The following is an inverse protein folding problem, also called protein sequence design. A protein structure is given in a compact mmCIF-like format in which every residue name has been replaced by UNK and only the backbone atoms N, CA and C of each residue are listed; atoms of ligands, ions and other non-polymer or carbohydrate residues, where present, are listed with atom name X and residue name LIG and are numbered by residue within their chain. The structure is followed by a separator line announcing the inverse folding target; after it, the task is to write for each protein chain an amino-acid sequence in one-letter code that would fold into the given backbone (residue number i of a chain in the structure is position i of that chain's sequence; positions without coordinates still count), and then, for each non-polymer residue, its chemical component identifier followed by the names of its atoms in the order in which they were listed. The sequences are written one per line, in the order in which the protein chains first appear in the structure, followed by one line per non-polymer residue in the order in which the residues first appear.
data_IF_667133505680
#
_entry.id   IF_667133505680
#
_cell.length_a   1.000
_cell.length_b   1.000
_cell.length_c   1.000
_cell.angle_alpha   90.00
_cell.angle_beta   90.00
_cell.angle_gamma   90.00
#
_symmetry.space_group_name_H-M   'P 1'
#
loop_
_entity.id
_entity.type
_entity.pdbx_description
1 polymer ?
#
# COMPACT_ATOMS: atom_id res chain seq x y z
N UNK A 1 2.34 -45.88 -16.66
CA UNK A 1 2.39 -44.61 -16.67
C UNK A 1 3.71 -43.97 -15.83
N UNK A 2 2.76 -44.22 -14.78
CA UNK A 2 3.29 -43.42 -13.30
C UNK A 2 4.34 -43.83 -12.42
N UNK A 3 4.94 -44.82 -12.89
CA UNK A 3 6.26 -45.48 -12.06
C UNK A 3 7.82 -44.62 -12.54
N UNK A 4 7.30 -43.88 -14.07
CA UNK A 4 8.94 -43.55 -14.23
C UNK A 4 8.89 -41.75 -14.04
N UNK A 5 7.36 -41.91 -13.87
CA UNK A 5 7.57 -39.85 -13.15
C UNK A 5 8.61 -39.78 -12.04
N UNK A 6 7.86 -40.57 -11.28
CA UNK A 6 8.34 -40.68 -9.79
C UNK A 6 10.05 -41.00 -9.50
N UNK A 7 10.32 -41.58 -10.65
CA UNK A 7 11.84 -42.04 -10.49
C UNK A 7 12.93 -41.00 -11.07
N UNK A 8 12.11 -40.08 -11.91
CA UNK A 8 12.34 -38.87 -12.69
C UNK A 8 12.69 -37.64 -11.41
N UNK A 9 11.57 -37.53 -10.50
CA UNK A 9 11.24 -36.96 -9.64
C UNK A 9 12.33 -37.17 -8.34
N UNK A 10 13.04 -38.26 -8.20
CA UNK A 10 14.08 -38.65 -7.15
C UNK A 10 15.45 -37.85 -7.88
N UNK A 11 15.96 -38.04 -9.04
CA UNK A 11 16.72 -37.26 -9.82
C UNK A 11 16.98 -36.12 -10.07
N UNK A 12 15.50 -35.55 -9.71
CA UNK A 12 15.72 -33.39 -10.03
C UNK A 12 15.86 -33.20 -8.82
N UNK A 13 15.51 -34.37 -7.29
CA UNK A 13 15.81 -33.15 -6.25
C UNK A 13 17.50 -33.31 -6.13
N UNK A 14 17.86 -34.87 -6.31
CA UNK A 14 19.20 -34.87 -5.84
C UNK A 14 20.16 -33.88 -6.10
N UNK A 15 20.38 -32.82 -7.34
CA UNK A 15 21.08 -31.99 -7.59
C UNK A 15 21.31 -30.66 -6.95
N UNK A 16 19.68 -30.81 -6.61
CA UNK A 16 19.36 -29.28 -5.85
C UNK A 16 20.11 -29.38 -4.58
N UNK A 17 19.77 -30.57 -3.94
CA UNK A 17 19.92 -30.68 -2.46
C UNK A 17 21.69 -30.52 -2.14
N UNK A 18 22.27 -31.09 -3.25
CA UNK A 18 23.65 -31.14 -3.44
C UNK A 18 24.35 -29.41 -3.60
N UNK A 19 23.61 -28.67 -4.25
CA UNK A 19 24.38 -27.63 -4.74
C UNK A 19 24.00 -26.73 -3.37
N UNK A 20 22.65 -26.81 -2.92
CA UNK A 20 22.16 -25.88 -1.58
C UNK A 20 23.30 -26.15 -0.30
N UNK A 21 23.71 -28.10 -0.35
CA UNK A 21 24.79 -28.24 1.12
C UNK A 21 25.64 -27.65 0.85
N UNK A 22 26.02 -27.74 -0.48
CA UNK A 22 27.33 -27.04 -0.99
C UNK A 22 27.97 -25.90 -0.61
N UNK A 23 26.99 -24.66 -0.17
CA UNK A 23 26.80 -23.49 0.13
C UNK A 23 27.04 -23.39 1.36
N UNK A 24 26.58 -24.20 2.20
CA UNK A 24 26.23 -24.27 3.64
C UNK A 24 27.77 -24.83 4.36
N UNK A 25 28.46 -25.44 3.83
CA UNK A 25 29.61 -26.03 4.24
C UNK A 25 31.20 -25.69 4.13
N UNK A 26 31.01 -24.01 3.86
CA UNK A 26 32.14 -23.09 4.07
C UNK A 26 32.78 -22.57 5.60
N UNK A 27 33.79 -23.83 6.08
CA UNK A 27 34.34 -23.03 7.43
C UNK A 27 34.44 -21.64 7.33
N UNK A 28 34.05 -21.01 8.40
CA UNK A 28 34.43 -19.70 8.73
C UNK A 28 36.22 -19.77 9.28
N UNK A 29 36.47 -18.74 8.85
CA UNK A 29 38.20 -18.77 9.01
C UNK A 29 38.30 -17.29 9.81
N UNK A 30 37.87 -17.72 11.00
CA UNK A 30 38.45 -16.34 12.09
C UNK A 30 39.76 -16.18 12.17
N UNK A 31 40.59 -15.25 12.13
CA UNK A 31 42.25 -15.16 12.71
C UNK A 31 42.33 -15.33 13.94
N UNK A 32 43.16 -16.27 14.28
CA UNK A 32 43.60 -16.46 15.79
C UNK A 32 44.29 -14.36 16.28
N UNK A 33 44.21 -14.10 17.21
CA UNK A 33 45.51 -13.18 17.96
C UNK A 33 45.45 -13.86 19.09
N UNK A 34 46.58 -14.39 19.78
CA UNK A 34 47.07 -14.77 21.46
C UNK A 34 46.66 -13.39 21.72
N UNK A 35 46.57 -13.08 23.31
CA UNK A 35 47.32 -13.24 24.66
C UNK A 35 46.86 -13.20 25.81
N UNK A 36 47.39 -13.85 26.58
CA UNK A 36 47.04 -13.84 28.15
C UNK A 36 46.26 -13.30 29.11
N UNK A 37 45.99 -14.30 29.86
CA UNK A 37 45.36 -14.51 31.11
C UNK A 37 46.14 -13.24 32.49
N UNK A 38 46.24 -13.39 33.59
CA UNK A 38 45.55 -14.05 34.31
C UNK A 38 44.26 -13.21 35.88
N UNK A 39 43.47 -13.81 36.66
CA UNK A 39 43.01 -14.35 37.37
C UNK A 39 42.74 -12.70 38.40
N UNK A 40 41.77 -12.71 39.17
CA UNK A 40 41.31 -13.24 40.62
C UNK A 40 39.72 -12.98 40.80
N UNK A 41 39.42 -14.10 41.20
CA UNK A 41 38.24 -14.45 42.67
C UNK A 41 37.61 -13.02 43.00
N UNK A 42 35.96 -13.13 43.44
CA UNK A 42 35.40 -14.22 44.20
C UNK A 42 34.12 -13.28 44.36
N UNK A 43 33.12 -14.25 45.06
CA UNK A 43 31.87 -13.75 45.92
C UNK A 43 31.22 -12.69 45.68
N UNK A 44 29.97 -13.59 45.51
CA UNK A 44 28.64 -13.67 46.37
C UNK A 44 28.02 -13.20 46.89
N UNK A 45 26.74 -13.14 46.65
CA UNK A 45 25.45 -13.00 47.76
C UNK A 45 24.39 -12.14 47.14
N UNK A 46 23.30 -12.74 47.35
CA UNK A 46 21.74 -12.32 47.53
C UNK A 46 20.86 -11.84 47.20
N UNK A 47 20.18 -12.85 46.87
CA UNK A 47 18.41 -12.95 47.02
C UNK A 47 17.83 -11.77 47.36
N UNK A 48 16.87 -11.18 46.41
CA UNK A 48 15.67 -11.45 47.63
C UNK A 48 14.03 -10.42 46.82
N UNK A 49 13.38 -11.12 46.16
CA UNK A 49 12.09 -10.49 45.96
C UNK A 49 11.18 -9.48 46.45
N UNK A 50 10.24 -9.10 45.40
CA UNK A 50 8.89 -8.56 46.41
C UNK A 50 8.28 -7.34 46.04
N UNK A 51 7.89 -6.91 45.86
CA UNK A 51 6.74 -5.43 46.15
C UNK A 51 5.61 -5.21 45.38
N UNK A 52 4.61 -5.28 45.33
CA UNK A 52 3.17 -5.27 44.84
C UNK A 52 2.95 -3.86 45.35
N UNK A 53 2.27 -2.85 44.23
CA UNK A 53 0.98 -2.22 44.38
C UNK A 53 1.08 -0.97 44.81
N UNK A 54 0.88 0.20 44.44
CA UNK A 54 -0.22 1.13 45.13
C UNK A 54 -0.77 1.91 44.01
N UNK A 55 -2.47 1.49 44.03
CA UNK A 55 -2.89 2.57 43.28
C UNK A 55 -3.83 3.33 43.90
N UNK A 56 -3.66 4.78 44.11
CA UNK A 56 -4.72 5.70 44.57
C UNK A 56 -5.31 6.31 43.72
N UNK A 57 -6.49 6.14 43.78
CA UNK A 57 -7.79 7.08 43.27
C UNK A 57 -7.54 8.30 44.16
N UNK A 58 -8.15 9.10 43.38
CA UNK A 58 -8.08 10.53 43.95
C UNK A 58 -9.72 10.88 43.63
N UNK A 59 -10.62 11.24 44.48
CA UNK A 59 -11.78 11.63 44.84
C UNK A 59 -12.21 12.98 44.14
N UNK A 60 -13.26 13.24 43.03
CA UNK A 60 -14.04 14.24 43.02
C UNK A 60 -14.39 14.85 43.94
N UNK A 61 -14.84 16.16 44.64
CA UNK A 61 -15.51 16.79 45.33
C UNK A 61 -15.93 18.09 44.66
N UNK A 62 -17.09 18.47 44.71
CA UNK A 62 -17.89 19.30 44.25
C UNK A 62 -18.11 20.91 44.85
N UNK A 63 -18.07 21.61 44.43
CA UNK A 63 -18.63 22.88 45.05
C UNK A 63 -19.01 24.02 43.46
N UNK A 64 -19.90 24.43 43.53
CA UNK A 64 -20.64 25.11 44.35
C UNK A 64 -21.35 26.38 43.78
N UNK A 65 -22.89 26.24 43.59
CA UNK A 65 -23.70 27.18 42.76
C UNK A 65 -23.13 28.48 42.95
N UNK A 66 -23.42 29.25 41.56
CA UNK A 66 -23.23 30.64 41.98
C UNK A 66 -24.26 30.93 40.17
N UNK A 67 -25.91 30.99 40.96
CA UNK A 67 -26.77 32.08 39.78
C UNK A 67 -26.07 33.58 39.66
N UNK A 68 -26.29 33.90 37.98
CA UNK A 68 -26.72 35.02 38.08
C UNK A 68 -26.88 35.26 36.44
N UNK A 69 -27.98 35.04 36.20
CA UNK A 69 -29.05 35.36 34.77
C UNK A 69 -28.52 36.76 34.07
N UNK A 70 -28.23 36.79 33.26
CA UNK A 70 -28.73 37.69 32.16
C UNK A 70 -29.06 37.31 30.69
N UNK A 71 -30.20 37.48 29.63
CA UNK A 71 -29.96 37.59 28.32
C UNK A 71 -29.35 37.17 27.27
N UNK A 72 -30.18 36.31 26.32
CA UNK A 72 -30.08 35.96 25.24
C UNK A 72 -29.64 37.27 24.47
N UNK A 73 -28.55 36.60 23.35
CA UNK A 73 -28.67 37.27 21.96
C UNK A 73 -27.66 36.04 21.67
N UNK A 74 -28.57 35.70 19.92
CA UNK A 74 -28.55 34.76 19.07
C UNK A 74 -27.08 35.49 18.29
N UNK A 75 -25.91 34.91 18.45
CA UNK A 75 -25.33 35.33 17.38
C UNK A 75 -24.56 34.19 16.76
N UNK A 76 -25.14 33.80 15.82
CA UNK A 76 -24.49 32.84 14.39
C UNK A 76 -23.03 33.07 14.80
N UNK A 77 -22.16 31.97 15.53
CA UNK A 77 -20.55 31.62 15.64
C UNK A 77 -19.99 31.24 13.90
N UNK A 78 -19.73 31.86 13.29
CA UNK A 78 -19.02 31.21 12.47
C UNK A 78 -17.90 30.43 12.98
N UNK A 79 -17.33 29.28 12.41
CA UNK A 79 -16.18 28.93 13.33
C UNK A 79 -15.24 29.68 12.44
N UNK A 80 -14.26 30.52 12.78
CA UNK A 80 -13.29 31.65 11.94
C UNK A 80 -12.64 32.49 13.14
N UNK A 81 -11.48 31.68 13.85
CA UNK A 81 -10.39 32.07 13.78
C UNK A 81 -9.17 30.89 14.76
N UNK A 82 -8.17 30.76 14.32
CA UNK A 82 -7.05 30.42 15.05
C UNK A 82 -6.68 31.30 15.02
N UNK A 83 -7.08 31.57 17.09
CA UNK A 83 -6.53 32.37 17.23
C UNK A 83 -4.95 33.08 17.41
N UNK A 84 -4.63 33.55 16.69
CA UNK A 84 -3.11 34.05 16.54
C UNK A 84 -2.81 35.04 16.36
N UNK A 85 -2.39 36.10 16.59
CA UNK A 85 -1.96 37.49 16.39
C UNK A 85 -1.69 37.96 14.69
N UNK A 86 -2.65 38.76 14.15
CA UNK A 86 -2.70 38.53 12.78
C UNK A 86 -0.86 39.26 12.78
N UNK A 87 -0.39 38.63 11.33
CA UNK A 87 1.10 39.04 10.62
C UNK A 87 0.60 40.34 9.97
N UNK A 88 1.70 41.06 10.29
CA UNK A 88 1.59 42.33 9.54
C UNK A 88 2.81 41.69 7.92
N UNK A 89 2.87 42.63 7.37
CA UNK A 89 3.77 42.13 6.02
C UNK A 89 5.72 42.30 6.19
N UNK A 90 5.98 42.91 7.04
CA UNK A 90 7.23 43.30 7.86
C UNK A 90 7.59 42.10 8.61
N UNK A 91 6.64 41.21 9.29
CA UNK A 91 7.06 40.14 9.99
C UNK A 91 6.85 38.82 9.15
N UNK A 92 5.78 39.31 8.31
CA UNK A 92 5.51 38.04 7.02
C UNK A 92 7.19 37.86 6.61
N UNK A 93 7.67 38.71 5.91
CA UNK A 93 8.91 38.91 4.95
C UNK A 93 10.07 38.17 5.99
N UNK A 94 10.37 38.73 7.34
CA UNK A 94 11.42 38.32 8.57
C UNK A 94 11.56 36.95 8.70
N UNK A 95 9.80 36.20 9.35
CA UNK A 95 10.02 34.78 9.24
C UNK A 95 10.16 34.25 7.66
N UNK A 96 9.58 34.38 6.73
CA UNK A 96 9.93 32.99 5.41
C UNK A 96 11.69 34.20 5.22
N UNK A 97 12.16 34.67 5.35
CA UNK A 97 13.12 34.67 5.34
C UNK A 97 14.29 33.96 6.16
N UNK A 98 14.02 33.86 7.94
CA UNK A 98 14.28 32.65 8.83
C UNK A 98 13.84 31.03 8.20
N UNK A 99 12.94 31.11 7.80
CA UNK A 99 12.29 29.88 7.06
C UNK A 99 13.01 29.35 5.64
N UNK A 100 13.57 29.99 5.08
CA UNK A 100 14.37 29.43 4.02
C UNK A 100 16.23 29.34 4.30
N UNK A 101 16.37 30.40 5.65
CA UNK A 101 17.67 30.17 6.08
C UNK A 101 17.77 29.07 7.19
N UNK A 102 17.16 28.09 7.87
CA UNK A 102 16.73 27.49 8.31
C UNK A 102 16.81 26.33 8.12
N UNK A 103 18.09 25.72 8.60
CA UNK A 103 18.63 24.15 8.11
C UNK A 103 18.05 23.09 9.24
N UNK A 104 17.77 23.02 10.77
CA UNK A 104 17.10 22.40 11.41
C UNK A 104 15.70 22.41 11.17
N UNK A 105 15.59 21.10 10.74
CA UNK A 105 13.94 20.31 10.36
C UNK A 105 12.36 21.09 11.35
N UNK A 106 12.75 20.64 12.65
CA UNK A 106 12.41 20.66 13.59
C UNK A 106 11.60 22.76 13.92
N UNK A 107 13.10 22.96 13.79
CA UNK A 107 12.95 24.56 14.15
C UNK A 107 12.64 25.48 12.60
N UNK A 108 12.67 24.49 11.58
CA UNK A 108 12.19 25.08 10.78
C UNK A 108 10.48 25.12 10.61
N UNK A 109 9.87 24.07 10.75
CA UNK A 109 8.41 23.41 11.24
C UNK A 109 8.25 24.27 12.12
N UNK A 110 8.88 24.51 13.34
CA UNK A 110 8.35 25.64 14.25
C UNK A 110 8.11 27.43 13.32
N UNK A 111 9.03 27.69 12.88
CA UNK A 111 8.83 29.00 12.05
C UNK A 111 8.07 28.71 10.72
N UNK A 112 7.90 27.76 10.19
CA UNK A 112 6.18 27.95 9.32
C UNK A 112 4.89 27.66 9.86
N UNK A 113 5.18 26.68 11.01
CA UNK A 113 3.88 26.67 11.76
C UNK A 113 3.12 28.54 12.57
N UNK A 114 4.44 29.35 12.91
CA UNK A 114 4.62 30.62 13.31
C UNK A 114 3.44 31.26 11.90
N UNK A 115 4.16 31.25 10.54
CA UNK A 115 3.54 31.89 9.17
C UNK A 115 1.81 31.16 9.06
N UNK A 116 1.60 29.64 9.55
CA UNK A 116 0.08 29.26 9.46
C UNK A 116 -0.66 29.90 10.31
N UNK A 117 -0.40 29.88 11.56
CA UNK A 117 -0.65 30.62 12.79
C UNK A 117 -1.37 32.32 12.71
N UNK A 118 -0.27 32.49 11.78
CA UNK A 118 -1.10 34.22 11.46
C UNK A 118 -1.34 34.54 10.43
N UNK A 119 -2.35 33.49 9.76
CA UNK A 119 -2.47 33.19 8.07
C UNK A 119 -4.12 33.89 8.51
N UNK A 120 -4.17 34.87 7.52
CA UNK A 120 -5.44 35.39 6.95
C UNK A 120 -5.86 35.34 6.10
N UNK A 121 -7.17 35.96 5.49
CA UNK A 121 -7.42 35.71 3.71
C UNK A 121 -6.61 37.31 3.09
N UNK A 122 -6.75 38.54 4.01
CA UNK A 122 -5.89 39.52 3.25
C UNK A 122 -4.11 39.18 3.09
N UNK A 123 -3.52 38.65 4.12
CA UNK A 123 -2.37 37.99 4.09
C UNK A 123 -1.58 37.07 3.12
N UNK A 124 -2.63 35.88 3.07
CA UNK A 124 -2.39 34.31 2.73
C UNK A 124 -2.08 34.54 1.10
N UNK A 125 -1.40 35.55 0.39
CA UNK A 125 -1.08 36.16 -0.66
C UNK A 125 0.97 36.13 -0.68
N UNK A 126 0.71 37.17 0.65
CA UNK A 126 2.31 37.67 0.54
C UNK A 126 3.12 36.16 1.52
N UNK A 127 1.75 35.63 2.19
CA UNK A 127 2.48 34.43 2.26
C UNK A 127 2.89 33.77 1.78
N UNK A 128 2.51 33.50 0.63
CA UNK A 128 2.40 32.32 -0.41
C UNK A 128 4.04 32.65 -1.01
N UNK A 129 4.18 33.74 -1.04
CA UNK A 129 5.00 34.26 -2.09
C UNK A 129 6.71 34.15 -0.98
N UNK A 130 6.26 34.31 0.12
CA UNK A 130 7.80 33.83 0.99
C UNK A 130 8.07 32.29 0.62
N UNK A 131 6.64 31.72 0.49
CA UNK A 131 7.18 30.23 0.42
C UNK A 131 7.28 29.32 -0.87
N UNK A 132 7.48 30.23 -1.86
CA UNK A 132 7.48 29.80 -3.21
C UNK A 132 9.05 28.82 -3.81
N UNK A 133 9.89 29.20 -2.74
CA UNK A 133 10.68 29.05 -2.63
C UNK A 133 11.11 26.99 -2.28
N UNK A 134 10.14 26.92 -1.74
CA UNK A 134 10.41 25.85 -1.04
C UNK A 134 10.15 24.35 -1.85
N UNK A 135 10.33 23.71 -1.87
CA UNK A 135 9.86 22.15 -2.43
C UNK A 135 8.40 21.99 -2.29
N UNK A 136 7.92 21.88 -3.74
CA UNK A 136 6.85 21.61 -3.72
C UNK A 136 5.82 20.61 -3.40
N UNK A 137 6.59 19.68 -2.87
CA UNK A 137 6.56 18.34 -2.57
C UNK A 137 6.52 18.09 -1.10
N UNK A 138 6.88 19.35 -0.24
CA UNK A 138 7.03 19.32 1.53
C UNK A 138 5.94 19.45 1.93
N UNK A 139 6.03 19.17 3.36
CA UNK A 139 4.79 18.79 3.92
C UNK A 139 4.32 20.77 3.95
N UNK A 140 5.13 21.78 4.22
CA UNK A 140 4.81 22.32 4.03
C UNK A 140 3.70 23.40 3.14
N UNK A 141 4.13 23.12 2.33
CA UNK A 141 4.05 23.50 0.82
C UNK A 141 1.88 23.42 0.87
N UNK A 142 1.97 21.94 1.06
CA UNK A 142 0.45 21.32 1.41
C UNK A 142 -0.17 21.73 2.27
N UNK A 143 0.72 21.67 3.13
CA UNK A 143 -0.50 22.68 4.78
C UNK A 143 -0.40 23.96 4.30
N UNK A 144 -0.05 25.13 3.82
CA UNK A 144 -0.19 26.29 3.21
C UNK A 144 -1.45 25.97 2.60
N UNK A 145 -0.92 25.36 1.33
CA UNK A 145 -2.32 25.61 0.41
C UNK A 145 -4.08 24.36 0.87
N UNK A 146 -3.63 23.66 2.11
CA UNK A 146 -4.94 22.80 2.48
C UNK A 146 -5.31 23.80 2.93
N UNK A 147 -4.60 24.93 3.88
CA UNK A 147 -5.72 25.81 4.91
C UNK A 147 -5.64 27.18 4.06
N UNK A 148 -4.98 27.39 2.85
CA UNK A 148 -5.55 28.97 2.26
C UNK A 148 -7.04 28.26 1.78
N UNK A 149 -6.93 27.37 1.25
CA UNK A 149 -8.51 26.49 0.43
C UNK A 149 -9.78 26.29 1.77
N UNK A 150 -9.20 26.37 2.93
CA UNK A 150 -10.32 26.22 4.06
C UNK A 150 -10.72 27.30 4.41
N UNK A 151 -9.86 28.49 4.39
CA UNK A 151 -10.17 30.12 4.57
C UNK A 151 -10.54 30.46 3.37
N UNK A 152 -10.18 30.81 2.08
CA UNK A 152 -11.14 31.49 1.08
C UNK A 152 -11.38 30.72 -0.06
N UNK A 153 -11.60 29.18 -0.16
CA UNK A 153 -12.51 28.63 -1.11
C UNK A 153 -12.27 28.92 -2.34
N UNK A 154 -12.84 29.70 -3.25
CA UNK A 154 -13.24 29.64 -5.00
C UNK A 154 -11.29 30.72 -4.87
N UNK A 155 -11.30 31.50 -4.36
CA UNK A 155 -10.33 32.30 -4.67
C UNK A 155 -8.90 31.61 -4.53
N UNK A 156 -8.66 30.96 -3.33
CA UNK A 156 -7.41 30.45 -3.28
C UNK A 156 -7.51 29.13 -4.46
N UNK A 157 -8.38 28.35 -4.55
CA UNK A 157 -8.38 27.98 -5.91
C UNK A 157 -8.10 28.23 -7.33
N UNK A 158 -8.48 29.61 -7.12
CA UNK A 158 -8.49 30.33 -9.01
C UNK A 158 -6.93 30.48 -8.82
N UNK A 159 -6.47 31.11 -7.85
CA UNK A 159 -4.70 31.57 -7.62
C UNK A 159 -4.25 30.04 -7.96
N UNK A 160 -4.29 29.39 -7.70
CA UNK A 160 -3.56 27.75 -8.31
C UNK A 160 -3.66 27.44 -9.54
N UNK A 161 -4.62 28.16 -10.28
CA UNK A 161 -4.48 28.37 -11.80
C UNK A 161 -2.96 28.66 -12.44
N UNK A 162 -2.69 30.04 -11.62
CA UNK A 162 -1.22 30.72 -11.84
C UNK A 162 0.03 29.98 -11.67
N UNK A 163 -0.29 29.27 -10.61
CA UNK A 163 0.77 28.77 -10.46
C UNK A 163 1.11 27.25 -10.68
N UNK A 164 0.44 26.14 -9.53
CA UNK A 164 0.43 24.50 -10.64
C UNK A 164 -0.70 24.05 -10.29
N UNK A 165 -0.53 22.93 -10.97
CA UNK A 165 -1.76 22.06 -10.71
C UNK A 165 -1.79 21.41 -9.45
N UNK A 166 -0.76 21.08 -8.77
CA UNK A 166 -0.94 20.81 -7.62
C UNK A 166 -1.18 21.42 -6.78
N UNK A 167 -0.56 22.89 -6.89
CA UNK A 167 -1.64 24.07 -5.68
C UNK A 167 -3.66 24.13 -5.95
N UNK A 168 -4.09 23.95 -6.97
CA UNK A 168 -5.26 23.57 -7.62
C UNK A 168 -5.84 22.21 -6.15
N UNK A 169 -4.98 20.98 -6.25
CA UNK A 169 -5.51 20.21 -6.00
C UNK A 169 -5.57 20.30 -4.74
N UNK A 170 -4.21 20.47 -3.66
CA UNK A 170 -4.39 20.56 -2.22
C UNK A 170 -5.39 22.06 -1.87
N UNK A 171 -5.73 23.14 -2.55
CA UNK A 171 -6.70 24.15 -1.95
C UNK A 171 -8.13 24.04 -2.03
N UNK A 172 -8.19 22.88 -3.09
CA UNK A 172 -9.54 22.16 -3.58
C UNK A 172 -9.86 21.45 -2.73
N UNK A 173 -8.59 20.45 -1.89
CA UNK A 173 -8.92 19.27 -1.23
C UNK A 173 -9.52 20.11 0.00
N UNK A 174 -8.46 21.17 0.57
CA UNK A 174 -9.03 22.10 2.00
C UNK A 174 -10.09 22.40 2.06
N UNK A 175 -10.39 23.04 0.68
CA UNK A 175 -11.95 23.75 0.71
C UNK A 175 -12.94 23.13 0.83
N UNK A 176 -13.15 21.73 0.39
CA UNK A 176 -13.66 20.65 0.45
C UNK A 176 -13.93 19.78 1.75
N UNK A 177 -12.70 20.06 2.60
CA UNK A 177 -12.46 19.42 4.00
C UNK A 177 -13.39 20.17 4.47
N UNK A 178 -13.53 21.75 4.68
CA UNK A 178 -14.36 22.17 5.82
C UNK A 178 -15.39 22.72 5.06
N UNK A 179 -16.20 23.24 3.71
CA UNK A 179 -17.04 24.04 3.22
C UNK A 179 -17.56 22.90 2.11
N UNK A 180 -18.19 21.67 2.27
CA UNK A 180 -18.10 20.82 1.04
C UNK A 180 -19.03 21.14 0.43
N UNK A 181 -20.13 22.09 0.99
CA UNK A 181 -21.72 22.37 0.00
C UNK A 181 -21.27 22.95 -0.92
N UNK A 182 -20.56 24.14 -0.34
CA UNK A 182 -20.10 25.45 -1.56
C UNK A 182 -18.88 24.97 -2.03
N UNK A 183 -18.07 23.94 -1.74
CA UNK A 183 -16.82 23.53 -3.16
C UNK A 183 -17.99 22.73 -4.06
N UNK A 184 -18.74 21.67 -3.44
CA UNK A 184 -19.74 20.91 -4.69
C UNK A 184 -20.46 22.07 -5.48
N UNK A 185 -21.33 23.06 -5.30
CA UNK A 185 -22.04 23.63 -6.26
C UNK A 185 -20.52 24.59 -6.70
N UNK A 186 -19.88 25.16 -6.57
CA UNK A 186 -19.09 25.78 -7.33
C UNK A 186 -18.58 24.87 -8.31
N UNK A 187 -17.95 23.69 -7.90
CA UNK A 187 -17.54 22.80 -9.02
C UNK A 187 -18.66 22.13 -9.82
N UNK A 188 -19.82 22.10 -9.60
CA UNK A 188 -20.78 22.16 -10.38
C UNK A 188 -21.06 23.07 -11.41
N UNK A 189 -21.10 24.20 -11.33
CA UNK A 189 -20.74 25.81 -11.81
C UNK A 189 -18.99 25.85 -12.73
N UNK A 190 -18.36 25.04 -12.83
CA UNK A 190 -17.16 25.14 -13.55
C UNK A 190 -17.18 25.43 -15.11
N UNK A 191 -18.07 24.67 -15.38
CA UNK A 191 -18.06 25.12 -16.71
C UNK A 191 -18.61 26.09 -17.19
N UNK A 192 -19.53 27.30 -16.57
CA UNK A 192 -19.15 28.64 -16.81
C UNK A 192 -18.45 29.42 -16.82
N UNK A 193 -17.31 28.62 -16.42
CA UNK A 193 -16.11 29.73 -15.89
C UNK A 193 -14.74 29.87 -16.96
N UNK A 194 -14.76 30.71 -17.88
CA UNK A 194 -13.62 30.64 -18.90
C UNK A 194 -12.67 30.55 -18.43
N UNK A 195 -12.36 29.47 -17.85
CA UNK A 195 -10.91 29.02 -17.33
C UNK A 195 -10.56 27.55 -18.31
N UNK A 196 -9.32 27.31 -18.62
CA UNK A 196 -8.88 25.94 -18.92
C UNK A 196 -8.76 25.66 -18.28
N UNK A 197 -7.82 25.96 -17.67
CA UNK A 197 -7.24 24.99 -16.11
C UNK A 197 -7.73 24.62 -15.01
N UNK A 198 -9.51 24.76 -15.26
CA UNK A 198 -10.69 24.55 -14.06
C UNK A 198 -11.29 23.83 -15.25
N UNK A 199 -11.14 21.85 -15.03
CA UNK A 199 -11.35 21.22 -15.09
C UNK A 199 -12.52 20.08 -14.55
N UNK A 200 -13.79 19.87 -14.73
CA UNK A 200 -14.11 18.66 -13.71
C UNK A 200 -12.94 17.64 -13.72
N UNK A 201 -12.32 16.99 -14.41
CA UNK A 201 -11.88 15.54 -14.55
C UNK A 201 -10.53 16.25 -13.22
N UNK A 202 -9.93 17.33 -13.30
CA UNK A 202 -8.60 17.81 -12.29
C UNK A 202 -9.44 17.91 -11.12
N UNK A 203 -10.70 18.47 -11.02
CA UNK A 203 -10.77 19.19 -9.34
C UNK A 203 -11.91 17.32 -8.98
N UNK A 204 -12.37 17.11 -9.19
CA UNK A 204 -13.23 15.56 -8.80
C UNK A 204 -12.79 14.74 -7.71
N UNK A 205 -11.54 14.31 -8.47
CA UNK A 205 -10.52 13.89 -7.02
C UNK A 205 -10.35 14.54 -5.88
N UNK A 206 -9.84 15.42 -5.92
CA UNK A 206 -9.55 16.83 -4.49
C UNK A 206 -10.67 17.16 -4.12
N UNK A 207 -12.12 17.18 -4.45
CA UNK A 207 -13.48 17.17 -3.87
C UNK A 207 -13.50 15.85 -3.06
N UNK A 208 -13.40 14.65 -3.77
CA UNK A 208 -13.73 13.19 -2.91
C UNK A 208 -12.75 13.22 -1.63
N UNK A 209 -11.59 13.71 -1.72
CA UNK A 209 -10.32 13.35 -1.07
C UNK A 209 -10.67 14.24 0.71
N UNK A 210 -11.22 15.47 -0.14
CA UNK A 210 -11.84 16.42 0.89
C UNK A 210 -12.57 16.18 1.92
N UNK A 211 -13.98 15.64 0.85
CA UNK A 211 -14.74 15.16 1.37
C UNK A 211 -14.42 13.45 2.27
N UNK A 212 -13.72 12.72 1.92
CA UNK A 212 -13.36 11.73 2.67
C UNK A 212 -12.75 11.82 3.65
N UNK A 213 -11.82 13.23 4.40
CA UNK A 213 -11.39 13.33 5.96
C UNK A 213 -11.89 13.39 6.67
N UNK A 214 -13.42 14.14 6.38
CA UNK A 214 -14.14 14.75 7.14
C UNK A 214 -15.80 13.34 7.60
N UNK A 215 -15.90 13.48 6.09
CA UNK A 215 -17.30 12.47 6.05
C UNK A 215 -17.04 11.41 4.70
N UNK A 216 -16.71 10.16 4.87
CA UNK A 216 -16.88 9.87 3.69
C UNK A 216 -18.05 9.03 3.53
N UNK A 217 -18.99 9.06 3.95
CA UNK A 217 -20.65 8.38 3.22
C UNK A 217 -20.31 9.95 2.30
N UNK A 218 -20.06 10.95 2.60
CA UNK A 218 -20.57 12.08 1.60
C UNK A 218 -19.49 12.16 0.32
N UNK A 219 -17.88 11.57 0.57
CA UNK A 219 -17.62 11.12 -0.42
C UNK A 219 -17.95 10.03 -1.26
N UNK A 220 -18.53 8.81 -0.75
CA UNK A 220 -19.54 7.97 -1.61
C UNK A 220 -20.40 8.62 -2.52
N UNK A 221 -21.57 9.11 -1.55
CA UNK A 221 -22.76 10.15 -2.10
C UNK A 221 -22.23 11.03 -3.38
N UNK A 222 -21.02 11.73 -3.59
CA UNK A 222 -20.77 12.46 -4.24
C UNK A 222 -20.05 11.88 -5.75
N UNK A 223 -19.27 10.66 -5.14
CA UNK A 223 -18.89 9.89 -6.39
C UNK A 223 -20.53 8.95 -6.92
N UNK A 224 -21.28 8.75 -6.27
CA UNK A 224 -22.47 7.92 -6.75
C UNK A 224 -23.31 9.11 -7.98
N UNK A 225 -23.23 10.25 -7.56
CA UNK A 225 -23.68 11.24 -8.17
C UNK A 225 -22.76 11.38 -9.71
N UNK A 226 -21.61 11.34 -9.57
CA UNK A 226 -20.79 11.54 -10.49
C UNK A 226 -20.68 10.78 -11.61
N UNK A 227 -21.04 9.33 -10.97
CA UNK A 227 -21.14 8.17 -12.27
C UNK A 227 -22.85 8.34 -12.39
N UNK A 228 -23.89 8.89 -11.97
CA UNK A 228 -25.05 9.15 -12.87
C UNK A 228 -24.92 9.63 -13.60
N UNK A 229 -24.12 11.13 -13.56
CA UNK A 229 -23.95 11.71 -14.82
C UNK A 229 -22.65 11.33 -15.79
N UNK A 230 -22.55 10.19 -15.61
CA UNK A 230 -21.66 9.28 -16.61
C UNK A 230 -20.55 9.56 -16.63
N UNK A 231 -19.97 9.50 -15.71
CA UNK A 231 -18.46 9.19 -15.02
C UNK A 231 -18.04 7.77 -14.53
N UNK A 232 -17.25 7.44 -15.89
CA UNK A 232 -17.32 6.16 -16.07
C UNK A 232 -15.94 5.53 -14.88
N UNK A 233 -15.73 6.57 -14.62
CA UNK A 233 -14.08 6.05 -13.87
C UNK A 233 -14.16 6.60 -12.06
N UNK A 234 -15.67 7.57 -11.83
CA UNK A 234 -16.21 7.46 -10.60
C UNK A 234 -15.86 6.83 -9.62
N UNK A 235 -15.82 5.12 -9.75
CA UNK A 235 -15.71 4.43 -8.98
C UNK A 235 -14.40 4.22 -8.57
N UNK A 236 -13.36 4.38 -9.26
CA UNK A 236 -12.14 4.05 -8.82
C UNK A 236 -11.64 4.86 -7.82
N UNK A 237 -12.25 6.02 -7.58
CA UNK A 237 -12.10 7.48 -6.02
C UNK A 237 -12.60 6.41 -5.21
N UNK A 238 -13.28 5.63 -5.12
CA UNK A 238 -14.06 4.71 -3.87
C UNK A 238 -12.25 3.99 -3.42
N UNK A 239 -11.31 3.77 -3.74
CA UNK A 239 -10.31 3.04 -2.96
C UNK A 239 -9.69 3.81 -2.05
N UNK A 240 -9.65 5.29 -2.55
CA UNK A 240 -8.92 6.36 -1.55
C UNK A 240 -9.89 6.77 -0.72
N UNK A 241 -11.37 7.19 -0.41
CA UNK A 241 -12.32 6.93 0.43
C UNK A 241 -12.07 6.08 1.09
N UNK A 242 -12.47 4.42 1.03
CA UNK A 242 -12.55 3.28 1.59
C UNK A 242 -10.61 3.26 2.53
N UNK A 243 -9.94 3.48 2.02
CA UNK A 243 -8.50 3.77 2.61
C UNK A 243 -8.48 4.66 4.19
N UNK A 244 -9.27 5.70 3.76
CA UNK A 244 -9.81 6.60 5.09
C UNK A 244 -10.39 6.53 5.72
N UNK A 245 -11.49 6.28 5.51
CA UNK A 245 -12.60 5.39 6.46
C UNK A 245 -12.20 4.24 7.00
N UNK A 246 -11.85 3.22 6.68
CA UNK A 246 -11.02 2.40 7.49
C UNK A 246 -10.24 2.59 8.19
N UNK A 247 -9.64 3.55 8.39
CA UNK A 247 -8.01 3.71 8.73
C UNK A 247 -8.45 3.00 10.36
N UNK A 248 -9.39 3.42 11.52
CA UNK A 248 -9.32 3.47 12.77
C UNK A 248 -10.26 2.12 12.71
N UNK A 249 -10.88 1.54 11.65
CA UNK A 249 -12.14 0.08 11.98
C UNK A 249 -10.71 -0.72 11.77
N UNK A 250 -11.47 -1.96 12.68
CA UNK A 250 -11.42 -3.23 12.73
C UNK A 250 -11.83 -3.31 11.38
N UNK A 251 -11.03 -5.44 10.99
CA UNK A 251 -11.82 -5.77 10.11
C UNK A 251 -13.10 -5.66 10.04
N UNK A 252 -13.97 -6.06 10.99
CA UNK A 252 -15.29 -6.48 11.06
C UNK A 252 -16.09 -4.97 10.97
N UNK A 253 -15.86 -4.20 11.46
CA UNK A 253 -16.00 -2.80 10.53
C UNK A 253 -16.30 -2.02 9.22
N UNK A 254 -14.84 -2.70 9.32
CA UNK A 254 -14.29 -2.49 7.47
C UNK A 254 -15.20 -3.17 6.77
N UNK A 255 -15.31 -4.19 6.75
CA UNK A 255 -16.39 -5.23 6.43
C UNK A 255 -17.49 -4.63 5.99
N UNK A 256 -18.17 -4.43 6.91
CA UNK A 256 -19.64 -4.04 7.01
C UNK A 256 -19.31 -2.93 6.24
N UNK A 257 -18.95 -1.73 6.38
CA UNK A 257 -18.57 -0.68 5.76
C UNK A 257 -18.44 -0.66 4.27
N UNK A 258 -17.73 -1.94 3.71
CA UNK A 258 -17.58 -1.92 2.85
C UNK A 258 -18.32 -2.55 1.69
N UNK A 259 -19.06 -3.81 2.25
CA UNK A 259 -20.66 -4.17 2.18
C UNK A 259 -21.56 -3.25 2.05
N UNK A 260 -21.87 -2.33 3.01
CA UNK A 260 -22.88 -1.21 2.96
C UNK A 260 -23.18 -0.61 1.83
N UNK A 261 -22.26 -0.33 0.66
CA UNK A 261 -21.74 0.50 -0.14
C UNK A 261 -23.24 0.07 -1.64
N UNK A 262 -23.65 1.83 -1.71
CA UNK A 262 -24.42 1.13 -2.71
C UNK A 262 -24.30 0.32 -4.23
N UNK A 263 -23.47 0.57 -4.05
CA UNK A 263 -22.97 -0.06 -5.72
C UNK A 263 -22.07 -1.35 -6.03
N UNK A 264 -22.67 -2.09 -6.55
CA UNK A 264 -20.86 -3.64 -6.66
C UNK A 264 -19.91 -2.97 -6.85
N UNK A 265 -19.98 -1.96 -8.11
CA UNK A 265 -18.53 -2.45 -8.15
C UNK A 265 -17.48 -1.60 -7.21
N UNK A 266 -18.53 -0.52 -6.48
CA UNK A 266 -17.76 -0.04 -5.10
C UNK A 266 -17.58 -0.84 -3.73
N UNK A 267 -18.28 -1.73 -3.60
CA UNK A 267 -18.13 -2.62 -2.56
C UNK A 267 -17.13 -3.47 -3.01
N UNK A 268 -16.95 -3.98 -4.61
CA UNK A 268 -15.65 -4.80 -4.45
C UNK A 268 -14.63 -3.75 -4.77
N UNK A 269 -14.33 -2.39 -5.09
CA UNK A 269 -12.79 -1.57 -5.05
C UNK A 269 -12.90 -1.26 -3.63
N UNK A 270 -13.75 -1.29 -2.89
CA UNK A 270 -13.27 -0.95 -1.30
C UNK A 270 -12.86 -2.21 -0.78
N UNK A 271 -13.41 -3.21 -0.85
CA UNK A 271 -12.75 -4.69 -0.19
C UNK A 271 -11.57 -4.59 -1.29
N UNK A 272 -11.36 -4.91 -1.92
CA UNK A 272 -10.08 -5.32 -2.27
C UNK A 272 -9.32 -3.76 -1.76
N UNK A 273 -9.21 -2.60 -1.54
CA UNK A 273 -8.63 -1.70 -1.03
C UNK A 273 -8.14 -1.96 -0.09
N UNK A 274 -9.22 -2.57 1.18
CA UNK A 274 -8.87 -2.42 2.57
C UNK A 274 -8.15 -3.81 2.92
N UNK A 275 -8.73 -5.27 2.01
CA UNK A 275 -8.28 -6.55 2.29
C UNK A 275 -6.94 -6.47 2.57
N UNK A 276 -5.47 -5.74 1.53
CA UNK A 276 -3.96 -6.24 1.88
C UNK A 276 -3.96 -5.77 3.31
N UNK A 277 -4.42 -4.43 3.55
CA UNK A 277 -3.82 -4.27 5.45
C UNK A 277 -4.00 -4.85 6.21
N UNK A 278 -5.43 -5.92 5.96
CA UNK A 278 -5.69 -6.82 7.11
C UNK A 278 -5.25 -8.33 7.37
N UNK A 279 -4.83 -8.45 5.83
CA UNK A 279 -3.95 -9.33 5.08
C UNK A 279 -2.45 -9.68 6.15
N UNK A 280 -2.33 -8.54 5.85
CA UNK A 280 -0.76 -8.27 6.49
C UNK A 280 -0.85 -8.45 7.94
N UNK A 281 -2.06 -7.70 9.02
CA UNK A 281 -1.72 -7.58 10.12
C UNK A 281 -2.77 -9.42 10.91
N UNK A 282 -3.68 -9.57 10.43
CA UNK A 282 -4.26 -10.54 10.99
C UNK A 282 -4.73 -11.43 9.50
N UNK A 283 -3.74 -12.22 8.87
CA UNK A 283 -4.26 -13.02 7.66
C UNK A 283 -5.57 -14.37 8.30
N UNK A 284 -5.58 -15.13 8.80
CA UNK A 284 -6.43 -15.58 9.11
C UNK A 284 -7.84 -15.24 8.68
N UNK A 285 -7.87 -14.12 9.72
CA UNK A 285 -9.18 -13.56 9.93
C UNK A 285 -9.69 -12.68 8.69
N UNK A 286 -8.81 -12.27 8.11
CA UNK A 286 -9.11 -11.80 6.63
C UNK A 286 -9.01 -12.95 5.46
N UNK A 287 -8.87 -14.10 5.62
CA UNK A 287 -8.78 -15.40 5.00
C UNK A 287 -10.64 -15.98 4.90
N UNK A 288 -10.64 -15.37 6.51
CA UNK A 288 -12.27 -16.28 6.65
C UNK A 288 -13.24 -15.48 6.11
N UNK A 289 -12.56 -13.93 5.73
CA UNK A 289 -13.44 -12.91 5.48
C UNK A 289 -13.62 -13.21 3.45
N UNK A 290 -12.23 -13.21 3.37
CA UNK A 290 -12.52 -13.30 1.75
C UNK A 290 -13.16 -14.62 0.91
N UNK A 291 -13.17 -15.68 2.06
CA UNK A 291 -13.90 -16.97 1.24
C UNK A 291 -15.74 -16.67 1.60
N UNK A 292 -15.80 -15.70 2.60
CA UNK A 292 -17.03 -15.41 2.79
C UNK A 292 -18.27 -14.68 1.74
N UNK A 293 -17.20 -14.14 1.32
CA UNK A 293 -17.76 -13.25 0.06
C UNK A 293 -18.19 -13.87 -0.97
N UNK A 294 -19.12 -12.84 -1.65
CA UNK A 294 -19.95 -13.63 -3.01
C UNK A 294 -18.93 -14.04 -4.23
N UNK A 295 -19.52 -15.05 -4.64
CA UNK A 295 -18.37 -15.94 -5.65
C UNK A 295 -17.44 -15.23 -6.58
N UNK A 296 -17.69 -13.61 -7.46
CA UNK A 296 -17.08 -12.78 -8.20
C UNK A 296 -15.89 -11.51 -7.38
N UNK A 297 -16.67 -11.11 -5.99
CA UNK A 297 -15.39 -10.80 -5.31
C UNK A 297 -14.69 -11.68 -4.35
N UNK A 298 -14.93 -13.32 -4.45
CA UNK A 298 -14.18 -13.27 -3.38
C UNK A 298 -13.01 -14.37 -4.04
N UNK A 299 -13.31 -14.93 -5.37
CA UNK A 299 -12.33 -14.99 -6.13
C UNK A 299 -10.87 -13.74 -5.89
N UNK A 300 -11.11 -12.54 -6.46
CA UNK A 300 -10.13 -12.04 -6.12
C UNK A 300 -9.52 -11.31 -4.76
N UNK A 301 -10.33 -11.70 -4.00
CA UNK A 301 -10.49 -11.11 -2.56
C UNK A 301 -9.21 -12.26 -1.84
N UNK A 302 -9.20 -13.77 -2.49
CA UNK A 302 -8.70 -14.86 -1.84
C UNK A 302 -7.54 -14.56 -2.47
N UNK A 303 -7.58 -14.08 -3.94
CA UNK A 303 -5.70 -13.79 -4.40
C UNK A 303 -5.28 -12.53 -3.38
N UNK A 304 -5.77 -11.78 -3.30
CA UNK A 304 -5.02 -10.38 -2.55
C UNK A 304 -4.64 -10.93 -1.08
N UNK A 305 -5.26 -11.64 -0.82
CA UNK A 305 -5.13 -12.43 0.92
C UNK A 305 -3.86 -13.01 0.36
N UNK A 306 -3.60 -13.83 -0.14
CA UNK A 306 -2.80 -14.97 -0.59
C UNK A 306 -1.74 -14.26 -0.89
N UNK A 307 -1.82 -13.05 -1.72
CA UNK A 307 -0.38 -12.26 -2.21
C UNK A 307 0.22 -11.48 -0.76
N UNK A 308 -0.88 -10.93 -0.14
CA UNK A 308 -0.02 -9.83 1.04
C UNK A 308 0.16 -11.28 2.20
N UNK A 309 -0.33 -12.15 2.51
CA UNK A 309 -0.08 -13.17 3.64
C UNK A 309 1.24 -13.81 2.98
N UNK A 310 1.27 -14.11 1.96
CA UNK A 310 2.71 -14.81 0.99
C UNK A 310 4.11 -14.20 1.52
N UNK A 311 3.99 -12.29 1.03
CA UNK A 311 4.98 -11.68 1.46
C UNK A 311 5.36 -11.52 2.83
N UNK A 312 4.63 -12.56 4.07
CA UNK A 312 5.29 -12.26 5.45
C UNK A 312 5.36 -13.82 5.48
N UNK A 313 4.62 -14.99 4.91
CA UNK A 313 4.42 -16.02 5.08
C UNK A 313 3.97 -17.32 4.42
N UNK A 314 4.98 -17.14 3.71
CA UNK A 314 4.61 -18.07 1.91
C UNK A 314 4.34 -19.58 2.33
N UNK A 315 4.64 -20.41 3.87
CA UNK A 315 4.33 -21.57 3.67
C UNK A 315 2.66 -21.35 4.01
N UNK A 316 2.84 -20.90 4.85
CA UNK A 316 1.12 -20.70 5.43
C UNK A 316 0.41 -20.06 4.47
N UNK A 317 0.48 -19.00 3.76
CA UNK A 317 0.16 -18.51 2.52
C UNK A 317 -0.70 -19.80 1.28
N UNK A 318 0.47 -20.65 1.59
CA UNK A 318 0.29 -22.31 0.38
C UNK A 318 -0.86 -23.04 0.50
N UNK A 319 -0.15 -22.99 1.92
CA UNK A 319 -1.56 -24.36 2.71
C UNK A 319 -2.78 -23.51 2.70
N UNK A 320 -2.79 -22.82 3.28
CA UNK A 320 -4.29 -22.20 3.67
C UNK A 320 -4.97 -22.03 1.97
N UNK A 321 -4.20 -21.54 0.68
CA UNK A 321 -4.85 -21.53 -0.97
C UNK A 321 -5.03 -22.72 -1.34
N UNK A 322 -4.07 -23.78 -0.81
CA UNK A 322 -4.46 -25.30 -1.56
C UNK A 322 -5.90 -26.30 -0.65
N UNK A 323 -5.75 -25.16 0.37
CA UNK A 323 -7.32 -25.80 1.40
C UNK A 323 -8.62 -25.62 0.61
N UNK A 324 -8.72 -24.42 -0.24
CA UNK A 324 -9.47 -23.88 -0.72
C UNK A 324 -10.09 -24.43 -1.75
N UNK A 325 -11.58 -24.54 -2.92
CA UNK A 325 -11.69 -25.01 -3.58
C UNK A 325 -10.82 -24.12 -5.29
N UNK A 326 -11.00 -25.12 -5.51
CA UNK A 326 -10.50 -24.31 -7.35
C UNK A 326 -10.50 -23.03 -7.76
N UNK A 327 -10.43 -22.36 -7.73
CA UNK A 327 -10.68 -20.99 -8.16
C UNK A 327 -9.63 -20.10 -9.42
N UNK A 328 -10.18 -19.27 -10.00
CA UNK A 328 -9.01 -18.53 -10.71
C UNK A 328 -8.24 -17.76 -9.40
N UNK A 329 -9.01 -17.16 -8.15
CA UNK A 329 -8.08 -16.41 -6.98
C UNK A 329 -7.42 -17.56 -5.95
N UNK A 330 -7.66 -18.54 -5.80
CA UNK A 330 -6.63 -20.28 -4.95
C UNK A 330 -5.14 -20.15 -5.55
N UNK A 331 -6.11 -20.58 -7.31
CA UNK A 331 -4.60 -20.96 -8.34
C UNK A 331 -3.87 -19.42 -8.31
N UNK A 332 -3.88 -18.50 -8.79
CA UNK A 332 -3.24 -17.23 -8.36
C UNK A 332 -2.51 -16.58 -7.83
N UNK A 333 -3.21 -17.19 -6.72
CA UNK A 333 -2.60 -16.74 -4.38
C UNK A 333 -1.50 -18.03 -5.26
N UNK A 334 -1.76 -19.42 -4.94
CA UNK A 334 -0.67 -19.78 -5.36
C UNK A 334 0.43 -20.03 -5.95
N UNK A 335 0.61 -19.52 -6.99
CA UNK A 335 1.69 -18.76 -8.00
C UNK A 335 2.65 -18.08 -7.39
N UNK A 336 1.75 -16.89 -6.69
CA UNK A 336 2.04 -16.12 -5.89
C UNK A 336 3.12 -16.19 -5.00
N UNK A 337 2.37 -17.42 -4.19
CA UNK A 337 2.77 -18.05 -2.64
C UNK A 337 4.17 -18.99 -2.82
N UNK A 338 4.32 -19.52 -3.97
CA UNK A 338 5.23 -20.48 -4.23
C UNK A 338 6.32 -19.52 -5.14
N UNK A 339 5.89 -18.85 -5.73
CA UNK A 339 7.04 -17.34 -6.29
C UNK A 339 7.76 -16.72 -4.74
N UNK A 340 7.16 -16.14 -3.66
CA UNK A 340 8.09 -15.85 -3.06
C UNK A 340 8.47 -17.05 -1.77
N UNK A 341 7.84 -18.06 -1.78
CA UNK A 341 8.96 -18.89 -1.11
C UNK A 341 10.00 -19.49 -1.14
N UNK A 342 10.31 -19.92 -2.96
CA UNK A 342 11.07 -20.12 -3.81
C UNK A 342 12.18 -19.04 -3.68
N UNK A 343 11.93 -18.14 -3.51
CA UNK A 343 12.80 -17.07 -2.64
C UNK A 343 13.57 -17.09 -1.93
N UNK A 344 12.72 -17.59 -0.75
CA UNK A 344 13.00 -17.73 0.58
C UNK A 344 13.83 -18.91 0.97
N UNK A 345 13.37 -20.30 0.53
CA UNK A 345 13.70 -21.30 0.94
C UNK A 345 12.87 -22.48 -0.52
N UNK A 346 13.96 -22.67 -1.16
CA UNK A 346 13.27 -23.30 -2.67
C UNK A 346 13.30 -24.18 -2.22
N UNK A 347 14.03 -25.17 -1.25
CA UNK A 347 13.94 -26.46 -0.86
C UNK A 347 12.66 -27.33 -0.35
N UNK A 348 12.25 -26.20 0.54
CA UNK A 348 10.84 -26.14 1.35
C UNK A 348 9.62 -26.23 0.15
N UNK A 349 9.79 -25.05 -0.40
CA UNK A 349 8.67 -24.83 -1.72
C UNK A 349 8.93 -26.18 -2.68
N UNK A 350 9.91 -26.54 -2.72
CA UNK A 350 9.55 -27.90 -4.00
C UNK A 350 8.85 -28.96 -3.48
N UNK A 351 9.48 -29.95 -2.04
CA UNK A 351 9.28 -30.87 -1.30
C UNK A 351 7.61 -30.46 -1.00
N UNK A 352 7.24 -29.04 -0.70
CA UNK A 352 5.45 -29.13 -1.13
C UNK A 352 4.72 -29.23 -2.59
N UNK A 353 5.91 -28.47 -3.36
CA UNK A 353 4.98 -28.88 -4.47
C UNK A 353 5.19 -30.44 -5.24
N UNK A 354 6.32 -31.18 -4.56
CA UNK A 354 6.01 -32.84 -4.86
C UNK A 354 4.65 -32.98 -4.16
N UNK A 355 4.58 -32.66 -2.72
CA UNK A 355 3.43 -33.23 -2.02
C UNK A 355 1.93 -32.89 -2.34
N UNK A 356 1.80 -31.81 -3.58
CA UNK A 356 0.89 -31.74 -3.81
C UNK A 356 -0.22 -32.42 -4.83
N UNK A 357 -1.59 -32.72 -5.14
CA UNK A 357 -2.07 -33.49 -5.85
C UNK A 357 -2.35 -32.90 -7.05
N UNK A 358 -1.88 -33.45 -8.25
CA UNK A 358 -2.17 -33.13 -9.59
C UNK A 358 -3.53 -32.09 -9.77
N UNK A 359 -3.14 -30.78 -10.30
CA UNK A 359 -4.26 -29.98 -10.23
C UNK A 359 -3.73 -28.47 -11.22
N UNK A 360 -4.98 -27.86 -11.76
CA UNK A 360 -4.78 -26.52 -12.34
C UNK A 360 -4.06 -25.46 -10.85
N UNK A 361 -4.38 -25.80 -9.83
CA UNK A 361 -3.64 -24.89 -8.62
C UNK A 361 -2.01 -25.28 -8.50
N UNK A 362 -1.29 -26.60 -8.53
CA UNK A 362 -0.34 -26.68 -8.81
C UNK A 362 0.25 -26.40 -10.37
N UNK A 363 -0.32 -26.15 -11.25
CA UNK A 363 0.68 -26.24 -12.88
C UNK A 363 0.80 -24.72 -12.32
N UNK A 364 -0.41 -24.29 -11.06
CA UNK A 364 0.13 -22.22 -11.71
C UNK A 364 1.46 -22.07 -10.45
N UNK A 365 1.15 -22.84 -9.17
CA UNK A 365 1.84 -23.12 -8.60
C UNK A 365 3.80 -23.41 -8.62
N UNK A 366 3.44 -24.82 -9.68
CA UNK A 366 5.14 -25.31 -9.82
C UNK A 366 4.96 -23.76 -11.52
N UNK A 367 4.26 -22.95 -11.94
CA UNK A 367 5.07 -21.48 -12.58
C UNK A 367 4.97 -21.01 -11.93
N UNK A 368 4.74 -20.87 -10.78
CA UNK A 368 5.61 -19.39 -9.58
C UNK A 368 6.62 -20.40 -9.42
N UNK A 369 7.11 -21.03 -8.67
CA UNK A 369 8.56 -21.50 -8.44
C UNK A 369 9.35 -21.37 -9.28
N UNK A 370 9.23 -22.21 -11.01
CA UNK A 370 9.79 -21.89 -12.00
C UNK A 370 10.20 -20.28 -12.28
N UNK A 371 9.30 -19.63 -12.66
CA UNK A 371 9.81 -18.14 -12.60
C UNK A 371 10.56 -17.41 -11.78
N UNK A 372 10.68 -18.11 -10.33
CA UNK A 372 11.42 -17.57 -9.00
C UNK A 372 13.10 -18.05 -9.40
N UNK A 373 12.96 -19.41 -9.82
CA UNK A 373 14.37 -20.50 -9.91
C UNK A 373 14.68 -20.16 -10.96
N UNK A 374 14.68 -19.72 -12.06
CA UNK A 374 15.07 -19.29 -13.12
C UNK A 374 16.05 -17.79 -13.10
N UNK A 375 16.00 -17.47 -12.42
CA UNK A 375 16.82 -16.41 -12.08
C UNK A 375 18.05 -16.34 -11.39
N UNK A 376 18.02 -18.03 -10.67
CA UNK A 376 19.63 -18.29 -9.45
C UNK A 376 20.11 -19.95 -10.81
N UNK A 377 18.83 -20.80 -11.29
CA UNK A 377 19.40 -21.87 -11.81
C UNK A 377 17.80 -22.05 -13.18
N UNK A 378 18.45 -21.86 -14.23
CA UNK A 378 17.45 -21.84 -15.36
C UNK A 378 17.39 -22.72 -15.77
N UNK A 379 18.12 -24.13 -15.59
CA UNK A 379 17.74 -24.83 -15.91
C UNK A 379 16.87 -26.26 -15.13
N UNK A 380 16.96 -25.85 -14.03
CA UNK A 380 16.28 -26.75 -12.61
C UNK A 380 14.78 -26.01 -13.39
N UNK A 381 14.73 -24.51 -13.13
CA UNK A 381 13.49 -24.02 -13.66
C UNK A 381 12.97 -24.31 -14.75
N UNK A 382 13.43 -25.09 -15.76
CA UNK A 382 13.18 -25.41 -17.45
C UNK A 382 11.89 -26.91 -17.04
N UNK A 383 13.16 -27.36 -16.34
CA UNK A 383 12.86 -28.87 -15.30
C UNK A 383 11.67 -28.80 -14.94
N UNK A 384 11.35 -27.82 -14.22
CA UNK A 384 10.07 -27.68 -13.35
C UNK A 384 8.71 -26.84 -14.69
N UNK A 385 8.68 -26.50 -15.23
CA UNK A 385 8.12 -25.28 -16.27
C UNK A 385 7.86 -26.87 -17.05
N UNK A 386 8.76 -27.76 -17.44
CA UNK A 386 7.89 -28.72 -17.91
C UNK A 386 7.34 -30.30 -17.45
N UNK A 387 7.07 -30.24 -16.47
CA UNK A 387 6.20 -30.39 -15.16
C UNK A 387 4.59 -30.40 -15.24
N UNK A 388 4.55 -29.36 -15.89
CA UNK A 388 3.24 -28.60 -16.00
C UNK A 388 2.33 -29.55 -16.71
N UNK A 389 1.16 -29.78 -16.11
CA UNK A 389 0.08 -30.69 -17.01
C UNK A 389 -0.45 -29.83 -18.12
N UNK A 390 -1.26 -28.46 -17.71
CA UNK A 390 -1.71 -27.74 -18.65
C UNK A 390 -0.67 -27.26 -19.96
N UNK A 391 -0.92 -27.87 -21.00
CA UNK A 391 -0.22 -27.06 -21.91
C UNK A 391 0.16 -25.97 -22.24
N UNK A 392 -0.76 -24.84 -21.78
CA UNK A 392 -0.46 -23.77 -21.95
C UNK A 392 -0.04 -22.71 -21.34
N UNK A 393 -0.17 -23.75 -20.12
CA UNK A 393 0.65 -22.85 -18.64
C UNK A 393 2.14 -23.38 -18.55
N UNK A 394 3.00 -24.60 -19.03
CA UNK A 394 3.62 -25.29 -19.48
C UNK A 394 4.48 -24.50 -20.71
N UNK A 395 3.91 -24.23 -21.55
CA UNK A 395 4.09 -23.58 -22.40
C UNK A 395 4.76 -22.01 -22.18
N UNK A 396 3.60 -21.59 -21.06
CA UNK A 396 4.11 -19.91 -21.06
C UNK A 396 5.27 -19.72 -19.75
N UNK A 397 5.30 -21.04 -19.00
CA UNK A 397 6.27 -21.28 -18.03
C UNK A 397 7.78 -21.23 -18.83
N UNK A 398 7.94 -22.33 -19.72
CA UNK A 398 8.95 -23.05 -20.50
C UNK A 398 9.64 -21.60 -21.32
N UNK A 399 8.54 -20.89 -21.99
CA UNK A 399 9.43 -19.34 -22.75
C UNK A 399 9.10 -18.18 -21.39
N UNK A 400 8.73 -18.15 -20.24
CA UNK A 400 9.50 -17.23 -19.58
C UNK A 400 10.70 -17.66 -18.72
N UNK A 401 10.82 -18.92 -18.66
CA UNK A 401 12.64 -19.74 -18.12
C UNK A 401 13.57 -19.53 -19.25
N UNK A 402 12.94 -19.79 -20.22
CA UNK A 402 13.89 -19.96 -21.36
C UNK A 402 14.31 -18.91 -21.42
N UNK A 403 13.70 -17.70 -21.73
CA UNK A 403 13.99 -16.36 -21.55
C UNK A 403 14.98 -15.38 -20.91
N UNK A 404 14.82 -15.75 -19.32
CA UNK A 404 15.26 -15.63 -18.46
C UNK A 404 16.92 -16.93 -18.66
N UNK A 405 17.13 -17.67 -19.08
CA UNK A 405 18.37 -18.62 -19.65
C UNK A 405 18.65 -17.82 -20.58
N UNK A 406 18.28 -17.57 -21.91
CA UNK A 406 18.94 -16.13 -22.76
C UNK A 406 20.03 -15.09 -22.68
N UNK A 407 19.29 -14.74 -20.97
CA UNK A 407 19.44 -13.28 -20.62
C UNK A 407 20.84 -13.56 -19.83
N UNK A 408 21.02 -14.87 -19.03
CA UNK A 408 22.13 -15.37 -18.16
C UNK A 408 22.89 -15.95 -18.81
N UNK A 409 22.94 -16.75 -19.87
CA UNK A 409 23.71 -17.36 -20.50
C UNK A 409 23.41 -17.67 -21.91
N UNK A 410 23.52 -17.74 -23.12
CA UNK A 410 22.61 -17.29 -24.28
C UNK A 410 23.61 -18.44 -24.86
N UNK A 411 24.80 -19.00 -24.64
CA UNK A 411 25.37 -20.08 -24.89
C UNK A 411 24.88 -21.35 -25.12
N UNK A 412 24.42 -21.51 -23.67
CA UNK A 412 24.31 -22.65 -22.99
C UNK A 412 22.58 -22.45 -23.53
N UNK A 413 22.10 -21.47 -23.04
CA UNK A 413 20.71 -21.68 -23.32
C UNK A 413 20.30 -22.25 -24.72
N UNK A 414 21.16 -21.36 -26.03
CA UNK A 414 21.24 -22.01 -27.55
C UNK A 414 21.32 -23.45 -27.50
N UNK A 415 22.09 -24.17 -27.21
CA UNK A 415 22.23 -25.54 -26.69
C UNK A 415 21.00 -26.31 -26.58
N UNK A 416 20.67 -25.86 -25.29
CA UNK A 416 19.30 -26.34 -24.61
C UNK A 416 18.14 -25.70 -25.34
N UNK A 417 17.96 -25.11 -26.12
CA UNK A 417 16.66 -24.66 -27.19
C UNK A 417 16.72 -25.91 -27.98
N UNK A 418 18.17 -26.06 -29.08
CA UNK A 418 18.27 -26.70 -29.91
C UNK A 418 17.77 -28.24 -30.13
N UNK A 419 18.37 -29.07 -28.54
CA UNK A 419 17.72 -29.76 -28.38
C UNK A 419 16.35 -30.48 -27.34
N UNK A 420 15.91 -29.13 -26.98
CA UNK A 420 14.38 -29.20 -26.05
C UNK A 420 13.31 -29.98 -26.55
N UNK A 421 13.27 -30.08 -27.91
CA UNK A 421 12.10 -30.73 -28.96
C UNK A 421 10.72 -29.59 -29.02
N UNK A 422 10.47 -28.84 -28.31
CA UNK A 422 9.71 -27.38 -27.90
C UNK A 422 9.33 -27.24 -29.57
N UNK A 423 7.61 -27.29 -29.62
CA UNK A 423 7.38 -27.05 -30.70
C UNK A 423 7.79 -25.39 -31.10
N UNK A 424 7.98 -25.30 -32.57
CA UNK A 424 8.41 -24.03 -33.31
C UNK A 424 8.29 -22.55 -32.78
N UNK A 425 6.84 -22.80 -32.65
CA UNK A 425 5.77 -21.80 -32.10
C UNK A 425 6.35 -20.96 -30.44
N UNK A 426 6.74 -22.22 -29.64
CA UNK A 426 7.16 -21.53 -28.76
C UNK A 426 8.61 -21.87 -28.83
N UNK A 427 9.59 -21.95 -29.38
CA UNK A 427 10.87 -21.53 -29.96
C UNK A 427 11.34 -20.59 -30.42
N UNK A 428 10.54 -19.83 -31.24
CA UNK A 428 10.25 -18.80 -31.44
C UNK A 428 9.71 -17.26 -30.32
N UNK A 429 9.24 -17.79 -29.50
CA UNK A 429 9.31 -16.57 -28.04
C UNK A 429 10.16 -16.84 -27.59
N UNK A 430 10.82 -17.95 -27.17
CA UNK A 430 12.07 -17.91 -26.45
C UNK A 430 12.78 -17.35 -26.83
N UNK A 431 13.44 -17.30 -28.03
CA UNK A 431 14.59 -16.39 -28.72
C UNK A 431 14.73 -15.98 -29.91
N UNK A 432 13.57 -14.81 -30.10
CA UNK A 432 13.10 -14.19 -31.03
C UNK A 432 14.03 -13.43 -32.14
N UNK A 433 14.77 -14.26 -33.10
CA UNK A 433 15.73 -13.54 -34.02
C UNK A 433 15.50 -12.09 -34.07
N UNK A 434 16.41 -11.78 -34.43
CA UNK A 434 15.99 -9.96 -35.01
C UNK A 434 15.63 -10.28 -36.02
N UNK A 435 14.50 -10.24 -37.05
CA UNK A 435 14.39 -10.02 -38.22
C UNK A 435 14.96 -8.36 -38.28
#
# INVERSE_FOLDING_TARGET
MTRNLLQKFIWILFPVITFFLGLSLRPDRSPESETDNPKTQAQDGGQSSRGLANRQSVKSTPLGDNKNSTTSTNSTSNPSTLSGTELDATNIKRIGQSLREELNPLKRRQIFNELLQGMTLDNAREIREQIKSLDQNSSEFRDFHFVWGSMAGAEAVINGTKTSERDLHVTMTGWASTNPDQAIAWFNDLDKLDNKRLSKDHLKRSIVEGLANTDPDRAINFITTLKSLGDKDAHRMVHDVARKATRSMNLEEAGAWAESLPDEGMRQSSIHSILPRFAYSDPESASKWAASLDSDISSTAIHKVGEAWAHRDPPASAEWLSSLPESKGSNSGLETALHHWAGRDPTAASEHLVSMPDSVGKDRAIRGFASKVAHEDPQSALIWADSIQDEPTRNGALINAGQTYFRRDRAAATEWLQSSGLPASVQSKINPQKK
#
